data_IF_421255719635
#
_entry.id   IF_421255719635
#
_cell.length_a   1.000
_cell.length_b   1.000
_cell.length_c   1.000
_cell.angle_alpha   90.00
_cell.angle_beta   90.00
_cell.angle_gamma   90.00
#
_symmetry.space_group_name_H-M   'P 1'
#
loop_
_entity.id
_entity.type
_entity.pdbx_description
1 polymer ?
#
# COMPACT_ATOMS: atom_id res chain seq x y z
N UNK A 1 -1.40 -6.48 15.73
CA UNK A 1 -1.64 -7.88 17.33
C UNK A 1 -0.62 -9.02 16.45
N UNK A 2 -0.38 -9.72 17.40
CA UNK A 2 -0.17 -11.26 16.77
C UNK A 2 -0.44 -11.76 15.65
N UNK A 3 -1.84 -11.80 15.56
CA UNK A 3 -3.01 -11.83 14.43
C UNK A 3 -2.81 -11.70 13.22
N UNK A 4 -2.64 -10.05 13.54
CA UNK A 4 -2.38 -9.62 12.25
C UNK A 4 -0.72 -9.68 11.47
N UNK A 5 0.09 -9.85 12.39
CA UNK A 5 1.35 -10.37 11.77
C UNK A 5 1.38 -11.52 11.35
N UNK A 6 0.94 -12.80 11.78
CA UNK A 6 0.57 -14.00 10.70
C UNK A 6 -0.49 -14.01 9.99
N UNK A 7 -1.35 -12.87 10.02
CA UNK A 7 -2.07 -12.97 8.64
C UNK A 7 -1.49 -12.66 7.95
N UNK A 8 -0.74 -11.44 7.62
CA UNK A 8 -0.18 -10.68 6.76
C UNK A 8 0.85 -11.35 6.46
N UNK A 9 1.99 -12.24 6.60
CA UNK A 9 2.82 -13.37 6.42
C UNK A 9 1.87 -14.21 5.62
N UNK A 10 0.93 -14.95 5.92
CA UNK A 10 -0.08 -15.51 5.20
C UNK A 10 -0.51 -15.20 3.51
N UNK A 11 -0.35 -14.28 3.70
CA UNK A 11 -1.11 -13.01 2.33
C UNK A 11 -0.11 -12.73 1.92
N UNK A 12 1.41 -12.94 2.01
CA UNK A 12 2.28 -12.45 1.19
C UNK A 12 3.36 -13.67 1.01
N UNK A 13 3.19 -14.76 1.48
CA UNK A 13 3.27 -16.49 1.05
C UNK A 13 3.77 -16.67 -0.15
N UNK A 14 3.00 -16.18 -0.96
CA UNK A 14 3.18 -16.82 -2.49
C UNK A 14 4.10 -15.60 -2.80
N UNK A 15 4.52 -14.41 -2.42
CA UNK A 15 5.54 -13.46 -3.10
C UNK A 15 6.70 -13.88 -2.37
N UNK A 16 7.08 -14.35 -1.00
CA UNK A 16 8.18 -14.93 -0.34
C UNK A 16 8.67 -15.93 -0.60
N UNK A 17 7.95 -17.26 -1.62
CA UNK A 17 8.65 -18.74 -1.94
C UNK A 17 8.11 -19.41 -0.79
N UNK A 18 7.30 -18.76 0.08
CA UNK A 18 6.57 -19.90 2.00
C UNK A 18 5.47 -20.50 1.44
N UNK A 19 4.45 -20.47 0.50
CA UNK A 19 3.55 -20.68 -0.30
C UNK A 19 2.65 -20.49 -0.88
N UNK A 20 1.05 -21.00 -0.94
CA UNK A 20 0.27 -20.37 -1.78
C UNK A 20 -0.43 -19.39 -0.87
N UNK A 21 -0.88 -18.42 -1.36
CA UNK A 21 -1.68 -17.26 -1.01
C UNK A 21 -2.88 -17.31 -0.17
N UNK A 22 -3.04 -18.05 0.72
CA UNK A 22 -4.67 -17.82 1.59
C UNK A 22 -4.78 -17.00 2.05
N UNK A 23 -5.79 -16.16 1.27
CA UNK A 23 -7.00 -15.20 2.14
C UNK A 23 -8.29 -15.99 1.98
N UNK A 24 -8.14 -17.00 2.51
CA UNK A 24 -9.52 -17.40 3.01
C UNK A 24 -10.74 -16.38 3.24
N UNK A 25 -11.50 -16.01 2.55
CA UNK A 25 -12.48 -15.41 2.61
C UNK A 25 -13.87 -16.25 2.18
N UNK A 26 -14.39 -16.84 3.06
CA UNK A 26 -15.61 -17.41 3.16
C UNK A 26 -16.60 -16.30 2.07
N UNK A 27 -16.80 -16.91 0.89
CA UNK A 27 -18.03 -15.88 -0.14
C UNK A 27 -17.10 -15.35 -1.51
N UNK A 28 -15.80 -15.55 -1.35
CA UNK A 28 -15.27 -14.62 -2.57
C UNK A 28 -15.59 -15.92 -4.06
N UNK A 29 -16.41 -14.72 -4.79
CA UNK A 29 -16.51 -15.09 -6.20
C UNK A 29 -15.57 -14.16 -6.99
N UNK A 30 -14.37 -13.87 -6.19
CA UNK A 30 -13.17 -13.36 -7.39
C UNK A 30 -12.54 -14.09 -8.13
N UNK A 31 -12.51 -13.59 -9.36
CA UNK A 31 -12.24 -14.23 -10.60
C UNK A 31 -10.42 -14.21 -10.57
N UNK A 32 -9.61 -15.16 -10.83
CA UNK A 32 -8.09 -15.01 -10.84
C UNK A 32 -7.89 -13.63 -12.12
N UNK A 33 -7.33 -12.60 -11.02
CA UNK A 33 -6.99 -11.76 -11.85
C UNK A 33 -7.57 -10.07 -10.78
N UNK A 34 -8.37 -10.17 -10.36
CA UNK A 34 -9.34 -8.84 -9.53
C UNK A 34 -8.77 -9.25 -7.73
N UNK A 35 -7.87 -9.58 -7.60
CA UNK A 35 -7.25 -10.30 -6.41
C UNK A 35 -6.82 -8.98 -6.00
N UNK A 36 -7.25 -7.99 -4.95
CA UNK A 36 -6.19 -6.78 -4.78
C UNK A 36 -5.77 -7.82 -3.67
N UNK A 37 -4.23 -8.04 -3.30
CA UNK A 37 -3.73 -8.50 -2.73
C UNK A 37 -2.80 -8.06 -1.69
N UNK A 38 -2.74 -6.71 -1.79
CA UNK A 38 -2.62 -5.56 -0.49
C UNK A 38 -3.12 -6.13 0.44
N UNK A 39 -2.46 -6.49 2.23
CA UNK A 39 -2.94 -6.64 3.30
C UNK A 39 -3.38 -5.41 3.96
N UNK A 40 -4.19 -4.44 3.28
CA UNK A 40 -4.74 -3.42 3.96
C UNK A 40 -5.52 -3.91 5.70
N UNK A 41 -5.38 -3.40 6.71
CA UNK A 41 -6.09 -3.94 7.72
C UNK A 41 -7.59 -3.54 7.32
N UNK A 42 -8.38 -2.89 6.58
CA UNK A 42 -9.95 -3.24 6.20
C UNK A 42 -9.88 -4.37 5.63
N UNK A 43 -9.01 -5.19 4.63
CA UNK A 43 -9.31 -6.87 4.02
C UNK A 43 -9.32 -7.53 5.14
N UNK A 44 -8.04 -7.19 6.25
CA UNK A 44 -7.77 -8.29 7.53
C UNK A 44 -9.09 -8.80 8.46
N UNK A 45 -9.10 -7.28 8.85
CA UNK A 45 -10.57 -7.21 9.17
C UNK A 45 -11.76 -7.88 8.59
N UNK A 46 -12.20 -8.16 6.92
CA UNK A 46 -12.85 -8.51 6.27
C UNK A 46 -12.84 -9.90 6.62
N UNK A 47 -11.02 -10.64 6.38
CA UNK A 47 -10.54 -12.15 6.63
C UNK A 47 -10.66 -12.39 8.19
N UNK A 48 -11.58 -11.96 8.96
CA UNK A 48 -12.06 -11.80 10.33
C UNK A 48 -10.08 -11.82 11.61
N UNK A 49 -9.03 -11.21 11.03
CA UNK A 49 -8.00 -10.97 11.53
C UNK A 49 -8.65 -10.03 12.99
N UNK A 50 -8.20 -10.58 14.45
CA UNK A 50 -8.12 -9.19 15.11
C UNK A 50 -6.99 -7.85 15.26
N UNK A 51 -7.42 -7.10 14.02
CA UNK A 51 -6.63 -5.98 14.19
C UNK A 51 -7.59 -4.49 14.13
N UNK A 52 -6.97 -3.48 14.77
CA UNK A 52 -7.67 -2.06 13.95
C UNK A 52 -7.58 -2.09 12.56
N UNK A 53 -8.99 -1.23 12.22
CA UNK A 53 -9.30 -0.98 11.00
C UNK A 53 -8.45 0.20 10.61
N UNK A 54 -7.94 1.27 11.66
CA UNK A 54 -7.09 2.13 11.66
C UNK A 54 -6.08 1.94 10.72
N UNK A 55 -5.69 3.38 9.90
CA UNK A 55 -4.08 3.48 9.35
C UNK A 55 -3.02 3.33 10.51
N UNK A 56 -1.96 2.13 9.88
CA UNK A 56 -1.05 2.45 11.43
C UNK A 56 -0.05 3.22 11.09
N UNK A 57 -0.13 4.51 10.12
CA UNK A 57 0.49 5.62 9.49
C UNK A 57 -0.03 6.63 10.32
N UNK A 58 -1.36 6.92 10.51
CA UNK A 58 -2.42 8.23 11.13
C UNK A 58 -2.81 8.09 12.34
N UNK A 59 -3.71 7.06 12.55
CA UNK A 59 -4.26 6.26 13.46
C UNK A 59 -5.88 6.84 12.72
N UNK A 60 -6.00 7.56 12.61
CA UNK A 60 -7.18 8.32 12.32
C UNK A 60 -8.10 7.89 11.41
N UNK A 61 -8.09 7.11 10.24
CA UNK A 61 -8.87 7.01 9.53
C UNK A 61 -8.88 5.40 9.07
N UNK A 62 -9.50 4.87 7.75
CA UNK A 62 -9.87 3.09 8.15
C UNK A 62 -8.52 2.96 6.86
N UNK A 63 -7.88 2.17 6.96
CA UNK A 63 -6.55 1.64 6.08
C UNK A 63 -7.30 0.63 4.93
N UNK A 64 -7.71 1.54 3.96
CA UNK A 64 -8.27 0.83 2.29
C UNK A 64 -6.79 0.98 1.49
N UNK A 65 -6.59 0.21 0.38
CA UNK A 65 -5.61 0.46 -0.55
C UNK A 65 -5.95 1.97 -0.82
N UNK A 66 -6.81 2.68 -1.12
CA UNK A 66 -6.50 4.47 -1.35
C UNK A 66 -5.71 5.12 -0.21
N UNK A 67 -6.32 4.90 1.36
CA UNK A 67 -5.23 5.48 2.22
C UNK A 67 -4.39 5.43 2.05
N UNK A 68 -3.99 4.15 2.06
CA UNK A 68 -2.43 3.29 2.21
C UNK A 68 -1.54 4.33 1.08
N UNK A 69 -2.14 4.49 0.23
CA UNK A 69 -1.25 4.54 -1.19
C UNK A 69 -1.45 6.17 -1.52
N UNK A 70 -2.42 6.94 -1.09
CA UNK A 70 -2.65 8.19 -1.79
C UNK A 70 -3.20 8.89 -0.71
N UNK A 71 -4.71 8.70 0.01
CA UNK A 71 -5.39 9.74 0.36
C UNK A 71 -4.74 10.14 2.47
N UNK A 72 -3.50 8.96 2.64
CA UNK A 72 -3.19 9.48 4.20
C UNK A 72 -2.30 10.88 4.43
N UNK A 73 -2.35 11.56 5.65
CA UNK A 73 -1.96 13.33 5.37
C UNK A 73 -0.26 12.48 5.29
N UNK A 74 0.71 11.46 5.89
CA UNK A 74 1.86 11.19 5.59
C UNK A 74 2.41 10.96 4.28
N UNK A 75 1.30 10.17 3.89
CA UNK A 75 1.62 9.41 2.17
C UNK A 75 1.37 10.60 1.53
N UNK A 76 0.93 11.37 1.46
CA UNK A 76 0.59 13.09 0.33
C UNK A 76 1.65 14.02 0.32
N UNK A 77 2.08 13.44 1.97
CA UNK A 77 3.39 14.98 2.02
C UNK A 77 4.35 13.98 1.30
N UNK A 78 4.75 12.73 1.66
CA UNK A 78 5.77 12.15 0.84
C UNK A 78 5.52 12.54 -0.77
N UNK A 79 4.41 12.35 -1.10
CA UNK A 79 4.20 12.24 -2.68
C UNK A 79 4.88 14.01 -3.50
N UNK A 80 4.27 14.93 -2.36
CA UNK A 80 4.98 16.19 -2.35
C UNK A 80 6.84 16.42 -2.53
N UNK A 81 7.43 15.49 -1.45
CA UNK A 81 8.81 15.33 -1.39
C UNK A 81 9.31 14.67 -2.70
N UNK A 82 8.66 13.61 -3.37
CA UNK A 82 9.08 12.88 -4.91
C UNK A 82 9.01 13.99 -5.35
N UNK A 83 8.48 14.92 -5.45
CA UNK A 83 8.07 15.85 -6.58
C UNK A 83 7.63 14.86 -7.68
N UNK A 84 6.28 14.97 -6.93
CA UNK A 84 5.38 13.29 -7.78
C UNK A 84 4.12 13.64 -7.84
N UNK A 85 3.61 14.61 -7.12
CA UNK A 85 2.69 15.18 -6.67
C UNK A 85 1.55 15.34 -7.62
N UNK A 86 1.83 15.94 -8.77
CA UNK A 86 0.54 15.88 -9.97
C UNK A 86 0.40 14.91 -10.57
N UNK A 87 1.32 13.19 -10.44
CA UNK A 87 1.27 12.07 -10.71
C UNK A 87 -0.10 12.07 -9.61
N UNK A 88 0.00 12.04 -8.69
CA UNK A 88 -0.90 12.00 -7.40
C UNK A 88 -2.71 12.43 -8.09
N UNK A 89 -2.22 13.82 -7.87
CA UNK A 89 -3.23 14.97 -7.93
C UNK A 89 -4.48 14.68 -9.10
N UNK A 90 -3.75 14.26 -10.52
CA UNK A 90 -4.29 13.94 -11.25
C UNK A 90 -5.65 12.52 -11.64
N UNK A 91 -4.48 11.33 -10.80
CA UNK A 91 -5.43 10.21 -10.69
C UNK A 91 -6.08 9.66 -9.32
N UNK A 92 -5.80 10.61 -8.38
CA UNK A 92 -6.54 10.13 -6.80
C UNK A 92 -7.60 9.64 -7.31
N UNK A 93 -8.71 9.82 -8.18
CA UNK A 93 -10.21 9.81 -8.19
C UNK A 93 -10.51 9.16 -9.02
N UNK A 94 -9.30 8.53 -9.92
CA UNK A 94 -9.30 7.83 -11.13
C UNK A 94 -9.10 6.12 -10.94
N UNK A 95 -8.16 6.01 -9.72
CA UNK A 95 -7.71 4.51 -9.58
C UNK A 95 -8.82 3.66 -8.35
N UNK A 96 -8.93 2.68 -8.70
CA UNK A 96 -9.74 1.95 -7.76
C UNK A 96 -8.87 0.86 -7.22
N UNK A 97 -7.52 0.29 -7.75
CA UNK A 97 -6.78 0.03 -6.94
C UNK A 97 -4.90 0.38 -7.11
N UNK A 98 -4.42 -0.44 -6.54
CA UNK A 98 -3.08 0.41 -7.13
C UNK A 98 -2.53 -0.16 -7.82
N UNK A 99 -2.96 -1.07 -8.93
CA UNK A 99 -2.76 -2.18 -9.82
C UNK A 99 -3.42 -1.36 -11.29
N UNK A 100 -4.14 -0.42 -11.01
CA UNK A 100 -4.75 0.64 -12.36
C UNK A 100 -4.27 1.76 -12.22
N UNK A 101 -3.42 2.10 -10.92
CA UNK A 101 -2.81 3.34 -10.74
C UNK A 101 -1.76 3.06 -11.02
N UNK A 102 -0.70 1.74 -11.20
CA UNK A 102 0.35 1.65 -11.50
C UNK A 102 0.39 1.24 -13.03
N UNK A 103 -0.76 0.81 -13.70
CA UNK A 103 -0.40 0.92 -15.40
C UNK A 103 -0.79 1.84 -15.76
N UNK A 104 -1.97 2.81 -15.07
CA UNK A 104 -1.82 4.18 -15.75
C UNK A 104 -0.47 4.84 -15.91
N UNK A 105 0.18 5.05 -14.61
CA UNK A 105 1.60 5.61 -14.72
C UNK A 105 2.15 5.28 -15.64
N UNK A 106 2.16 3.68 -15.68
CA UNK A 106 3.32 2.79 -17.00
C UNK A 106 3.10 3.74 -17.59
N UNK A 107 1.83 3.64 -18.37
CA UNK A 107 1.47 4.01 -19.44
C UNK A 107 1.37 5.13 -20.42
N UNK A 108 1.48 6.53 -19.45
CA UNK A 108 1.14 7.43 -19.44
C UNK A 108 2.02 8.75 -19.02
N UNK A 109 3.15 8.13 -18.28
CA UNK A 109 4.12 9.36 -17.73
C UNK A 109 5.17 8.68 -17.96
N UNK A 110 6.22 9.43 -18.62
CA UNK A 110 8.16 9.49 -19.05
C UNK A 110 8.65 8.16 -17.76
N UNK A 111 9.42 7.44 -18.61
CA UNK A 111 10.44 6.50 -17.91
C UNK A 111 10.74 7.39 -15.79
N UNK A 112 11.19 8.30 -15.68
CA UNK A 112 11.80 8.59 -15.22
C UNK A 112 10.87 9.09 -13.78
N UNK A 113 9.70 9.63 -14.13
CA UNK A 113 8.53 9.79 -13.46
C UNK A 113 7.32 8.79 -12.87
N UNK A 114 7.78 8.05 -13.71
CA UNK A 114 7.03 6.85 -13.39
C UNK A 114 8.00 5.75 -12.58
N UNK A 115 8.95 5.44 -12.87
CA UNK A 115 10.05 5.21 -11.92
C UNK A 115 9.96 5.53 -10.31
N UNK A 116 10.23 7.15 -10.63
CA UNK A 116 9.76 7.75 -8.94
C UNK A 116 8.84 7.18 -8.25
N UNK A 117 7.27 7.74 -9.11
CA UNK A 117 6.54 7.42 -8.24
C UNK A 117 5.74 5.25 -7.52
N UNK A 118 6.52 4.78 -8.81
CA UNK A 118 6.28 2.84 -8.22
C UNK A 118 7.41 3.30 -7.07
N UNK A 119 8.78 3.40 -6.96
CA UNK A 119 9.24 3.31 -6.15
C UNK A 119 9.21 4.19 -4.77
N UNK A 120 8.63 5.54 -5.08
CA UNK A 120 7.62 5.99 -3.68
C UNK A 120 6.56 4.85 -2.98
N UNK A 121 5.52 4.43 -4.08
CA UNK A 121 4.51 3.38 -3.76
C UNK A 121 5.52 1.96 -2.75
N UNK A 122 6.76 1.68 -3.15
CA UNK A 122 7.26 0.92 -2.59
C UNK A 122 8.19 1.22 -1.61
N UNK A 123 8.34 2.33 -1.13
CA UNK A 123 8.62 3.20 0.18
C UNK A 123 7.72 3.13 1.29
N UNK A 124 6.86 3.81 0.50
CA UNK A 124 5.28 3.46 1.30
C UNK A 124 5.08 2.29 2.23
N UNK A 125 4.99 1.47 1.14
CA UNK A 125 4.37 0.16 1.91
C UNK A 125 5.50 -0.50 2.69
N UNK A 126 7.15 -0.20 1.88
CA UNK A 126 7.74 -0.73 3.01
C UNK A 126 7.62 -0.10 4.62
N UNK A 127 7.88 1.25 4.19
CA UNK A 127 7.49 1.77 5.69
C UNK A 127 5.95 1.69 6.84
N UNK A 128 5.06 1.63 5.80
CA UNK A 128 3.74 0.93 6.64
C UNK A 128 3.95 -0.29 7.25
N UNK A 129 4.59 -1.44 6.68
CA UNK A 129 4.99 -2.83 7.27
C UNK A 129 6.14 -2.19 8.44
N UNK A 130 7.03 -1.82 8.19
CA UNK A 130 7.92 -1.65 9.25
C UNK A 130 7.47 -0.84 10.66
N UNK A 131 6.11 -0.28 10.27
CA UNK A 131 5.43 0.31 11.78
C UNK A 131 4.57 -0.53 12.06
N UNK A 132 3.88 -1.50 11.23
CA UNK A 132 3.21 -3.12 11.83
C UNK A 132 3.88 -3.93 12.37
N UNK A 133 5.19 -4.09 12.21
CA UNK A 133 5.97 -5.43 12.54
C UNK A 133 7.35 -4.52 13.53
N UNK A 134 7.63 -3.61 12.93
CA UNK A 134 8.67 -3.34 14.60
C UNK A 134 8.35 -1.95 14.71
N UNK A 135 7.19 -1.79 15.08
CA UNK A 135 6.96 -0.01 15.38
C UNK A 135 7.34 1.13 15.20
N UNK A 136 8.19 1.29 14.09
CA UNK A 136 9.06 1.99 13.66
C UNK A 136 8.32 2.93 12.30
N UNK A 137 8.50 3.78 12.03
CA UNK A 137 8.06 4.63 11.18
C UNK A 137 8.98 5.67 10.85
N UNK A 138 9.27 6.07 9.28
CA UNK A 138 10.18 7.14 8.65
C UNK A 138 9.29 8.94 9.07
N UNK A 139 9.26 9.89 8.97
CA UNK A 139 8.99 10.61 8.38
C UNK A 139 8.65 10.64 6.59
N UNK A 140 7.53 11.61 5.99
CA UNK A 140 7.31 11.80 5.05
C UNK A 140 8.24 12.34 4.13
N UNK A 141 9.38 13.29 4.70
CA UNK A 141 10.38 13.74 4.57
C UNK A 141 11.34 12.76 3.76
N UNK A 142 11.96 11.86 4.99
CA UNK A 142 12.66 10.28 4.97
C UNK A 142 12.66 9.85 3.05
N UNK A 143 11.24 9.36 3.45
CA UNK A 143 10.27 8.21 2.40
C UNK A 143 10.31 9.11 1.16
N UNK A 144 10.23 10.40 0.97
CA UNK A 144 10.14 11.09 0.12
C UNK A 144 11.41 11.46 -1.26
N UNK A 145 12.46 11.28 0.02
CA UNK A 145 13.80 11.28 -0.37
C UNK A 145 14.25 10.41 -0.98
N UNK A 146 13.85 9.01 -0.09
CA UNK A 146 14.17 7.69 -0.33
C UNK A 146 14.02 7.10 -1.83
N UNK A 147 12.85 7.75 -2.35
CA UNK A 147 12.07 7.68 -3.75
C UNK A 147 12.66 8.47 -4.50
N UNK A 148 13.00 9.68 -4.23
CA UNK A 148 13.47 10.40 -5.42
C UNK A 148 15.13 10.29 -5.72
N UNK A 149 16.02 9.88 -4.70
CA UNK A 149 17.57 9.37 -5.18
C UNK A 149 17.63 7.53 -5.48
N UNK A 150 16.86 7.28 -5.63
CA UNK A 150 17.09 5.91 -6.17
C UNK A 150 16.48 5.48 -7.29
#
# INVERSE_FOLDING_TARGET
TEAELLAEKKCVAHLTGEGIAVCDLPGDTMLPGEMDCIPTREKLVQCHVDCSPHCPMCDENVEDTAHAFFTCPMVSASWTVAGVETVLNSRTHLSHSAAEFIFNVCSTEDSLVAGRALMLMWCLWQNRNDMVWNSHSQEAHQIGQQAFNR
#
